data_IF_920404654076
#
_entry.id   IF_920404654076
#
_cell.length_a   1.000
_cell.length_b   1.000
_cell.length_c   1.000
_cell.angle_alpha   90.00
_cell.angle_beta   90.00
_cell.angle_gamma   90.00
#
_symmetry.space_group_name_H-M   'P 1'
#
loop_
_entity.id
_entity.type
_entity.pdbx_description
1 polymer ?
#
# COMPACT_ATOMS: atom_id res chain seq x y z
N UNK A 1 -2.82 10.06 -13.82
CA UNK A 1 -2.50 9.16 -12.39
C UNK A 1 -3.33 7.88 -13.11
N UNK A 2 -2.84 6.65 -12.96
CA UNK A 2 -2.97 4.95 -13.61
C UNK A 2 -3.28 4.28 -12.39
N UNK A 3 -4.23 3.45 -12.81
CA UNK A 3 -4.55 2.04 -11.49
C UNK A 3 -4.16 0.88 -12.52
N UNK A 4 -4.43 -0.61 -11.92
CA UNK A 4 -4.27 -1.62 -12.07
C UNK A 4 -4.64 -2.53 -11.32
N UNK A 5 -5.32 -3.76 -11.39
CA UNK A 5 -5.65 -4.77 -10.50
C UNK A 5 -4.49 -5.59 -10.91
N UNK A 6 -4.35 -5.95 -9.30
CA UNK A 6 -3.20 -7.21 -8.66
C UNK A 6 -4.14 -8.49 -8.17
N UNK A 7 -4.56 -9.68 -8.67
CA UNK A 7 -4.82 -10.75 -8.30
C UNK A 7 -3.30 -11.11 -7.29
N UNK A 8 -4.15 -10.89 -5.77
CA UNK A 8 -3.29 -11.29 -4.90
C UNK A 8 -3.92 -13.25 -3.76
N UNK A 9 -3.17 -13.87 -3.55
CA UNK A 9 -3.72 -14.82 -2.29
C UNK A 9 -4.81 -14.42 -1.65
N UNK A 10 -4.89 -13.41 -1.31
CA UNK A 10 -5.69 -12.58 -0.35
C UNK A 10 -7.45 -11.69 -0.87
N UNK A 11 -7.28 -11.83 -2.43
CA UNK A 11 -8.09 -11.73 -3.47
C UNK A 11 -7.44 -10.31 -4.69
N UNK A 12 -8.15 -9.84 -5.04
CA UNK A 12 -7.89 -8.89 -5.61
C UNK A 12 -7.47 -7.24 -5.19
N UNK A 13 -6.09 -6.93 -5.64
CA UNK A 13 -6.14 -5.33 -4.95
C UNK A 13 -6.16 -4.41 -5.88
N UNK A 14 -6.58 -3.63 -5.92
CA UNK A 14 -6.58 -2.45 -6.72
C UNK A 14 -5.25 -1.01 -6.69
N UNK A 15 -4.41 -1.15 -7.38
CA UNK A 15 -2.85 -0.56 -7.01
C UNK A 15 -3.51 0.94 -7.61
N UNK A 16 -2.79 1.87 -7.54
CA UNK A 16 -3.04 3.58 -7.89
C UNK A 16 -1.86 3.92 -7.92
N UNK A 17 -1.28 4.88 -8.75
CA UNK A 17 0.18 5.81 -9.02
C UNK A 17 -0.30 6.86 -9.75
N UNK A 18 0.83 8.03 -8.88
CA UNK A 18 0.69 9.54 -9.36
C UNK A 18 2.17 9.13 -10.48
N UNK A 19 2.73 7.88 -10.92
CA UNK A 19 3.54 8.06 -11.55
C UNK A 19 5.19 8.13 -11.06
N UNK A 20 4.88 8.60 -9.45
CA UNK A 20 6.09 8.71 -8.33
C UNK A 20 5.97 7.75 -7.56
N UNK A 21 5.08 7.72 -7.42
CA UNK A 21 5.16 6.95 -5.94
C UNK A 21 3.50 6.42 -5.83
N UNK A 22 3.06 5.13 -4.96
CA UNK A 22 2.26 4.44 -5.06
C UNK A 22 1.16 5.31 -4.15
N UNK A 23 -0.03 5.56 -4.38
CA UNK A 23 -0.66 6.68 -3.87
C UNK A 23 -2.01 5.95 -2.81
N UNK A 24 -2.29 4.83 -3.30
CA UNK A 24 -3.43 3.74 -2.67
C UNK A 24 -3.42 2.80 -2.94
N UNK A 25 -3.89 1.52 -2.09
CA UNK A 25 -3.71 0.02 -2.45
C UNK A 25 -5.16 0.03 -1.39
N UNK A 26 -6.33 -0.75 -2.05
CA UNK A 26 -7.68 -1.16 -1.77
C UNK A 26 -8.13 -2.14 -2.24
N UNK A 27 -7.91 -3.30 -1.41
CA UNK A 27 -9.32 -4.40 -2.08
C UNK A 27 -10.94 -4.50 -2.86
N UNK A 28 -10.64 -4.82 -3.45
CA UNK A 28 -12.27 -5.13 -4.77
C UNK A 28 -13.12 -5.05 -3.84
N UNK A 29 -14.30 -4.21 -4.31
CA UNK A 29 -15.35 -3.80 -3.63
C UNK A 29 -15.29 -3.35 -1.60
N UNK A 30 -13.61 -2.93 -1.61
CA UNK A 30 -13.37 -2.28 -0.54
C UNK A 30 -13.91 -0.77 -0.01
N UNK A 31 -13.57 -0.28 1.28
CA UNK A 31 -14.72 1.07 1.47
C UNK A 31 -14.36 2.03 0.98
N UNK A 32 -13.04 2.36 0.42
CA UNK A 32 -12.64 3.46 -0.11
C UNK A 32 -12.21 3.59 -1.79
N UNK A 33 -13.18 3.31 -2.10
CA UNK A 33 -13.18 3.22 -3.91
C UNK A 33 -12.04 4.24 -4.84
N UNK A 34 -11.33 3.69 -5.39
CA UNK A 34 -10.86 4.60 -6.06
C UNK A 34 -11.62 5.35 -7.18
N UNK A 35 -10.82 6.52 -7.54
CA UNK A 35 -10.89 7.65 -8.72
C UNK A 35 -10.82 7.01 -10.21
N UNK A 36 -12.03 6.95 -11.07
CA UNK A 36 -11.65 6.36 -12.24
C UNK A 36 -10.26 7.12 -12.75
N UNK A 37 -9.13 6.04 -12.52
CA UNK A 37 -8.30 6.41 -13.22
C UNK A 37 -8.11 5.41 -14.25
N UNK A 38 -6.54 6.41 -15.18
CA UNK A 38 -6.95 5.42 -16.48
C UNK A 38 -6.16 4.19 -16.12
N UNK A 39 -6.55 3.12 -16.97
CA UNK A 39 -5.94 1.91 -16.80
C UNK A 39 -4.27 1.95 -16.92
N UNK A 40 -3.86 1.05 -16.62
CA UNK A 40 -2.22 0.95 -16.77
C UNK A 40 -1.39 0.82 -15.69
N UNK A 41 0.16 0.32 -16.61
CA UNK A 41 0.68 -0.14 -15.44
C UNK A 41 2.10 1.39 -15.82
N UNK A 42 2.80 1.47 -14.63
CA UNK A 42 3.81 2.49 -14.51
C UNK A 42 5.10 1.40 -13.98
N UNK A 43 6.30 2.12 -13.88
CA UNK A 43 7.67 1.76 -12.73
C UNK A 43 7.18 1.55 -11.18
N UNK A 44 6.40 2.13 -11.04
CA UNK A 44 5.48 2.17 -9.53
C UNK A 44 5.03 0.83 -9.25
N UNK A 45 4.06 0.38 -10.43
CA UNK A 45 2.77 -0.78 -10.10
C UNK A 45 3.53 -1.67 -10.46
N UNK A 46 4.51 -1.83 -11.32
CA UNK A 46 5.51 -2.89 -11.73
C UNK A 46 6.41 -3.38 -10.86
N UNK A 47 6.49 -2.75 -9.90
CA UNK A 47 7.68 -2.59 -9.01
C UNK A 47 6.80 -3.04 -7.41
N UNK A 48 5.27 -2.63 -7.25
CA UNK A 48 4.52 -2.78 -6.63
C UNK A 48 4.21 -4.30 -6.32
N UNK A 49 3.88 -4.58 -7.76
CA UNK A 49 3.14 -5.78 -8.06
C UNK A 49 4.50 -7.12 -7.76
N UNK A 50 5.96 -6.96 -8.17
CA UNK A 50 6.68 -7.63 -7.97
C UNK A 50 7.42 -7.93 -6.46
N UNK A 51 7.19 -6.69 -5.66
CA UNK A 51 7.37 -6.83 -4.32
C UNK A 51 6.01 -7.48 -3.35
N UNK A 52 4.87 -7.60 -4.26
CA UNK A 52 3.98 -8.19 -3.56
C UNK A 52 4.39 -9.89 -3.72
N UNK A 53 4.32 -10.31 -4.72
CA UNK A 53 4.86 -11.54 -5.38
C UNK A 53 5.70 -12.20 -4.70
N UNK A 54 6.81 -11.40 -4.25
CA UNK A 54 8.19 -11.46 -3.37
C UNK A 54 7.31 -11.67 -1.68
N UNK A 55 6.45 -10.54 -0.90
CA UNK A 55 5.62 -10.62 -0.02
C UNK A 55 5.09 -12.14 0.33
N UNK A 56 3.97 -12.30 -0.78
CA UNK A 56 3.42 -13.16 -0.41
C UNK A 56 3.92 -14.35 -0.69
N UNK A 57 5.16 -14.87 -1.39
CA UNK A 57 6.24 -16.01 -1.43
C UNK A 57 6.95 -16.22 0.26
N UNK A 58 6.51 -15.27 0.87
CA UNK A 58 7.68 -14.81 2.16
C UNK A 58 8.94 -14.89 1.84
N UNK A 59 9.38 -14.31 0.91
CA UNK A 59 11.05 -13.91 0.36
C UNK A 59 11.29 -12.61 0.66
N UNK A 60 10.12 -11.17 1.09
CA UNK A 60 10.29 -10.23 0.66
C UNK A 60 10.07 -9.64 2.23
N UNK A 61 10.71 -9.06 3.08
CA UNK A 61 10.13 -8.37 4.30
C UNK A 61 10.05 -6.83 4.47
N UNK A 62 10.58 -6.35 3.38
CA UNK A 62 10.38 -4.61 3.44
C UNK A 62 10.17 -4.72 2.11
N UNK A 63 9.15 -3.18 1.88
CA UNK A 63 8.75 -3.10 1.04
C UNK A 63 10.02 -1.79 0.48
N UNK A 64 10.44 -1.62 -1.04
CA UNK A 64 11.27 -0.21 -1.09
C UNK A 64 10.30 0.55 -2.29
N UNK A 65 8.84 -0.17 -2.57
CA UNK A 65 8.17 1.25 -3.17
C UNK A 65 8.24 2.40 -2.59
N UNK A 66 8.30 3.40 -3.27
CA UNK A 66 7.86 4.83 -2.69
C UNK A 66 6.05 4.91 -2.51
N UNK A 67 6.18 5.46 -1.54
CA UNK A 67 4.16 5.79 -0.58
C UNK A 67 3.83 7.61 -1.09
N UNK A 68 3.05 7.84 -1.32
CA UNK A 68 2.80 9.15 -1.52
C UNK A 68 0.92 9.31 -0.21
N UNK A 69 0.87 8.64 0.29
CA UNK A 69 -0.41 8.72 0.93
C UNK A 69 -1.03 10.22 0.94
N UNK A 70 -1.93 10.11 0.42
CA UNK A 70 -2.55 11.55 0.75
C UNK A 70 -3.77 11.42 2.18
N UNK A 71 -3.59 12.50 3.43
CA UNK A 71 -4.79 12.91 4.32
C UNK A 71 -4.20 13.74 5.15
N UNK A 72 -4.89 13.64 6.27
CA UNK A 72 -4.86 14.85 7.21
C UNK A 72 -3.75 14.64 7.97
N UNK A 73 -2.74 15.35 8.70
CA UNK A 73 -1.50 15.47 9.19
C UNK A 73 -1.63 14.49 10.67
N UNK A 74 -2.83 14.44 11.35
CA UNK A 74 -3.18 13.32 11.85
C UNK A 74 -3.42 11.80 11.43
N UNK A 75 -3.62 11.16 10.09
CA UNK A 75 -3.09 10.08 9.32
C UNK A 75 -1.59 9.95 9.19
N UNK A 76 -0.92 11.13 8.97
CA UNK A 76 0.02 11.02 8.42
C UNK A 76 1.19 10.23 9.61
N UNK A 77 0.97 11.30 10.73
CA UNK A 77 1.23 10.35 12.00
C UNK A 77 0.95 9.04 12.13
N UNK A 78 -0.47 9.01 11.91
CA UNK A 78 -0.71 7.41 12.79
C UNK A 78 0.14 6.30 11.10
N UNK A 79 0.12 6.68 9.98
CA UNK A 79 0.53 6.00 9.20
C UNK A 79 2.28 5.90 9.47
N UNK A 80 3.06 6.99 9.96
CA UNK A 80 4.53 7.26 9.89
C UNK A 80 4.85 6.05 11.19
N UNK A 81 3.85 5.75 12.52
CA UNK A 81 3.88 4.95 13.22
C UNK A 81 3.63 3.75 12.41
N UNK A 82 2.69 3.16 12.01
CA UNK A 82 2.25 2.07 11.61
C UNK A 82 3.97 1.14 10.75
N UNK A 83 4.58 1.96 9.88
CA UNK A 83 5.84 1.77 9.11
C UNK A 83 6.68 1.19 9.62
N UNK A 84 6.80 1.66 11.55
CA UNK A 84 8.12 1.45 11.95
C UNK A 84 7.61 -0.05 12.99
N UNK A 85 6.36 -0.94 12.45
CA UNK A 85 6.09 -1.92 13.39
C UNK A 85 7.36 -3.50 12.12
N UNK A 86 7.94 -3.87 12.59
CA UNK A 86 8.92 -4.79 11.99
C UNK A 86 7.69 -5.75 11.68
N UNK A 87 8.09 -6.47 10.46
CA UNK A 87 7.54 -7.50 10.04
C UNK A 87 7.29 -8.80 10.83
N UNK A 88 6.20 -9.68 10.94
CA UNK A 88 5.31 -10.09 12.04
C UNK A 88 5.31 -10.31 13.63
N UNK A 89 5.39 -8.56 14.11
CA UNK A 89 5.15 -7.61 14.72
C UNK A 89 3.75 -7.35 14.78
N UNK A 90 3.14 -7.41 15.90
CA UNK A 90 1.80 -6.24 16.47
C UNK A 90 2.21 -5.08 17.14
N UNK A 91 1.28 -3.76 17.41
CA UNK A 91 1.11 -2.94 18.31
C UNK A 91 -0.21 -3.04 19.02
N UNK A 92 -0.73 -2.46 19.93
CA UNK A 92 -2.06 -2.06 20.09
C UNK A 92 -1.99 -0.73 20.22
N UNK A 93 -3.44 -0.22 19.34
CA UNK A 93 -3.69 1.15 19.52
C UNK A 93 -3.34 2.13 20.41
N UNK A 94 -2.89 1.63 21.93
CA UNK A 94 -2.68 2.68 22.97
C UNK A 94 -0.95 2.43 22.67
N UNK A 95 -0.42 1.68 22.15
CA UNK A 95 1.18 1.97 22.21
C UNK A 95 1.33 2.52 20.73
N UNK A 96 1.07 2.70 19.40
CA UNK A 96 0.16 3.50 18.35
C UNK A 96 0.14 4.96 18.87
N UNK A 97 -0.75 5.21 19.64
CA UNK A 97 -1.09 6.64 19.97
C UNK A 97 0.12 7.24 21.30
N UNK A 98 1.25 6.00 22.04
CA UNK A 98 2.09 6.95 22.50
C UNK A 98 3.33 6.76 21.37
N UNK A 99 3.30 6.70 20.37
CA UNK A 99 4.98 6.37 19.61
C UNK A 99 4.97 8.15 19.02
#
# INVERSE_FOLDING_TARGET
MISAIYDSPIGPLTLASNGEALIQVEFEGGKYPLPQYELGNDKIIDQTCRELDLYFAGKLREFKVTVDPQGTEFQRRAWAALRAIPYGETRSYAQQAKA
#
